data_IF_494788821385
#
_entry.id   IF_494788821385
#
_cell.length_a   1.000
_cell.length_b   1.000
_cell.length_c   1.000
_cell.angle_alpha   90.00
_cell.angle_beta   90.00
_cell.angle_gamma   90.00
#
_symmetry.space_group_name_H-M   'P 1'
#
loop_
_entity.id
_entity.type
_entity.pdbx_description
1 polymer ?
#
# COMPACT_ATOMS: atom_id res chain seq x y z
N UNK A 1 -47.47 -13.36 -22.49
CA UNK A 1 -46.44 -11.48 -22.48
C UNK A 1 -45.41 -11.80 -23.17
N UNK A 2 -44.76 -11.03 -24.20
CA UNK A 2 -43.81 -11.02 -25.09
C UNK A 2 -42.71 -11.16 -24.15
N UNK A 3 -41.79 -12.03 -24.30
CA UNK A 3 -40.48 -12.18 -23.32
C UNK A 3 -39.74 -10.89 -23.42
N UNK A 4 -39.28 -10.09 -22.07
CA UNK A 4 -38.93 -8.91 -22.57
C UNK A 4 -37.21 -9.00 -23.25
N UNK A 5 -36.87 -8.43 -24.36
CA UNK A 5 -35.58 -8.52 -24.92
C UNK A 5 -34.64 -8.03 -23.41
N UNK A 6 -34.11 -8.67 -22.75
CA UNK A 6 -33.13 -8.32 -21.72
C UNK A 6 -31.96 -8.99 -22.43
N UNK A 7 -30.39 -8.20 -22.03
CA UNK A 7 -29.17 -8.39 -22.40
C UNK A 7 -28.72 -8.35 -21.13
N UNK A 8 -27.39 -9.41 -20.81
CA UNK A 8 -26.62 -9.54 -19.24
C UNK A 8 -24.93 -9.07 -19.62
N UNK A 9 -24.87 -8.33 -19.30
CA UNK A 9 -23.64 -7.92 -18.37
C UNK A 9 -22.78 -8.48 -17.31
N UNK A 10 -21.97 -9.20 -17.52
CA UNK A 10 -21.39 -9.49 -16.54
C UNK A 10 -19.80 -8.96 -15.52
N UNK A 11 -20.67 -8.00 -15.00
CA UNK A 11 -19.90 -6.41 -14.61
C UNK A 11 -18.82 -6.58 -14.25
N UNK A 12 -18.64 -7.56 -13.23
CA UNK A 12 -17.83 -8.53 -12.30
C UNK A 12 -16.64 -9.03 -12.94
N UNK A 13 -17.05 -9.98 -14.07
CA UNK A 13 -16.10 -10.84 -14.78
C UNK A 13 -15.33 -9.32 -16.05
N UNK A 14 -16.13 -8.38 -15.92
CA UNK A 14 -15.60 -7.35 -16.66
C UNK A 14 -14.41 -6.01 -15.82
N UNK A 15 -14.76 -5.98 -14.52
CA UNK A 15 -14.15 -5.46 -13.94
C UNK A 15 -12.80 -5.78 -13.79
N UNK A 16 -12.79 -7.48 -13.58
CA UNK A 16 -11.85 -8.45 -12.59
C UNK A 16 -10.43 -7.70 -13.99
N UNK A 17 -10.33 -7.56 -14.71
CA UNK A 17 -9.08 -7.20 -15.51
C UNK A 17 -8.80 -5.40 -15.73
N UNK A 18 -9.00 -4.77 -14.28
CA UNK A 18 -9.24 -3.57 -14.30
C UNK A 18 -8.07 -3.60 -13.05
N UNK A 19 -7.58 -1.93 -13.31
CA UNK A 19 -6.56 -2.01 -11.91
C UNK A 19 -7.55 -1.50 -11.17
N UNK A 20 -7.07 -1.41 -9.50
CA UNK A 20 -7.98 -0.76 -8.58
C UNK A 20 -8.00 0.85 -8.52
N UNK A 21 -6.47 1.48 -9.00
CA UNK A 21 -6.83 2.70 -9.09
C UNK A 21 -7.39 3.31 -10.35
N UNK A 22 -7.76 2.14 -11.47
CA UNK A 22 -8.84 3.09 -12.67
C UNK A 22 -9.83 2.62 -11.96
N UNK A 23 -10.75 1.64 -11.15
CA UNK A 23 -12.10 1.87 -10.25
C UNK A 23 -11.89 2.96 -9.58
N UNK A 24 -10.87 3.58 -8.83
CA UNK A 24 -10.73 4.67 -8.10
C UNK A 24 -11.23 5.73 -8.46
N UNK A 25 -10.68 5.78 -9.99
CA UNK A 25 -10.56 7.15 -10.07
C UNK A 25 -12.39 7.23 -11.01
N UNK A 26 -12.61 6.49 -11.35
CA UNK A 26 -14.25 6.01 -11.96
C UNK A 26 -15.33 6.46 -10.81
N UNK A 27 -15.31 6.03 -9.50
CA UNK A 27 -16.08 5.91 -8.42
C UNK A 27 -15.71 7.61 -7.49
N UNK A 28 -14.46 7.65 -7.37
CA UNK A 28 -14.63 8.63 -6.32
C UNK A 28 -14.89 10.37 -6.93
N UNK A 29 -15.40 10.03 -8.09
CA UNK A 29 -16.05 11.38 -8.81
C UNK A 29 -17.31 11.15 -8.91
N UNK A 30 -18.45 9.92 -8.44
CA UNK A 30 -20.25 10.06 -8.28
C UNK A 30 -19.95 10.98 -7.63
N UNK A 31 -19.17 11.38 -6.24
CA UNK A 31 -19.53 11.69 -4.88
C UNK A 31 -19.66 10.77 -3.94
N UNK A 32 -19.24 9.47 -4.19
CA UNK A 32 -18.82 8.71 -3.41
C UNK A 32 -17.60 8.36 -2.83
N UNK A 33 -17.19 8.90 -1.72
CA UNK A 33 -15.94 9.01 -0.84
C UNK A 33 -15.19 7.84 -0.73
N UNK A 34 -15.84 6.79 -0.78
CA UNK A 34 -15.62 5.25 -0.65
C UNK A 34 -14.61 5.07 -1.95
N UNK A 35 -14.78 5.23 -3.11
CA UNK A 35 -14.26 5.07 -4.57
C UNK A 35 -13.16 5.90 -4.40
N UNK A 36 -12.89 7.12 -4.36
CA UNK A 36 -11.50 7.92 -4.31
C UNK A 36 -10.88 7.46 -3.61
N UNK A 37 -11.13 6.47 -2.43
CA UNK A 37 -9.94 5.95 -1.53
C UNK A 37 -9.47 4.34 -2.26
N UNK A 38 -9.89 4.39 -3.68
CA UNK A 38 -9.19 3.20 -4.09
C UNK A 38 -7.98 3.84 -4.56
N UNK A 39 -7.36 5.25 -5.17
CA UNK A 39 -6.67 6.07 -5.73
C UNK A 39 -5.60 5.94 -5.02
N UNK A 40 -5.56 6.19 -3.52
CA UNK A 40 -4.26 6.50 -2.47
C UNK A 40 -3.70 4.99 -2.43
N UNK A 41 -3.78 4.25 -2.67
CA UNK A 41 -2.64 2.97 -2.75
C UNK A 41 -1.64 3.52 -3.53
N UNK A 42 -0.05 2.98 -3.01
CA UNK A 42 0.92 2.97 -3.38
C UNK A 42 1.17 2.47 -4.17
N UNK A 43 2.18 2.19 -5.69
CA UNK A 43 1.98 1.00 -6.40
C UNK A 43 3.16 0.04 -5.52
N UNK A 44 3.80 0.23 -4.10
CA UNK A 44 4.23 -0.85 -3.39
C UNK A 44 3.28 -1.47 -2.98
N UNK A 45 2.11 -1.68 -2.85
CA UNK A 45 0.95 -2.43 -2.14
C UNK A 45 0.19 -3.03 -3.61
N UNK A 46 0.44 -2.56 -4.63
CA UNK A 46 -0.30 -3.36 -6.33
C UNK A 46 0.67 -4.45 -6.97
N UNK A 47 1.94 -3.91 -6.25
CA UNK A 47 3.10 -4.95 -7.00
C UNK A 47 2.55 -6.84 -5.80
N UNK A 48 2.25 -6.95 -5.07
CA UNK A 48 1.28 -8.20 -4.80
C UNK A 48 0.08 -8.38 -5.69
N UNK A 49 0.29 -7.88 -7.13
CA UNK A 49 -0.66 -8.29 -8.38
C UNK A 49 -1.19 -9.85 -8.21
N UNK A 50 -0.61 -11.28 -7.56
CA UNK A 50 -1.20 -12.50 -7.40
C UNK A 50 -1.98 -12.39 -6.29
N UNK A 51 -1.65 -11.61 -5.16
CA UNK A 51 -2.57 -11.97 -4.22
C UNK A 51 -4.10 -11.35 -3.90
N UNK A 52 -4.09 -10.16 -5.13
CA UNK A 52 -5.28 -9.67 -5.60
C UNK A 52 -5.82 -9.98 -6.54
N UNK A 53 -5.57 -10.86 -7.53
CA UNK A 53 -6.22 -11.75 -8.76
C UNK A 53 -7.25 -13.07 -7.94
N UNK A 54 -6.47 -13.71 -6.67
CA UNK A 54 -6.92 -14.68 -6.13
C UNK A 54 -8.56 -13.82 -5.25
N UNK A 55 -8.37 -12.74 -4.74
CA UNK A 55 -9.57 -12.31 -4.16
C UNK A 55 -10.37 -11.89 -5.08
N UNK A 56 -9.77 -11.40 -6.33
CA UNK A 56 -10.92 -11.02 -7.25
C UNK A 56 -11.93 -12.45 -7.77
N UNK A 57 -11.06 -13.29 -7.78
CA UNK A 57 -11.71 -14.91 -8.02
C UNK A 57 -12.63 -15.22 -6.90
N UNK A 58 -12.16 -14.89 -5.80
CA UNK A 58 -13.64 -14.80 -4.44
C UNK A 58 -14.94 -14.33 -4.70
N UNK A 59 -14.26 -13.04 -5.49
CA UNK A 59 -15.70 -12.11 -6.05
C UNK A 59 -16.50 -12.82 -7.35
N UNK A 60 -15.51 -13.39 -8.19
CA UNK A 60 -16.12 -14.20 -9.11
C UNK A 60 -16.75 -15.44 -8.76
N UNK A 61 -16.57 -15.88 -7.34
CA UNK A 61 -17.53 -17.41 -6.95
C UNK A 61 -18.68 -16.91 -6.63
N UNK A 62 -19.04 -15.82 -5.64
CA UNK A 62 -20.22 -14.77 -5.35
C UNK A 62 -20.92 -14.59 -6.76
N UNK A 63 -22.35 -15.64 -6.52
CA UNK A 63 -23.11 -15.43 -7.83
C UNK A 63 -23.50 -14.28 -7.63
N UNK A 64 -22.94 -13.03 -8.37
CA UNK A 64 -23.71 -12.14 -8.51
C UNK A 64 -24.80 -12.00 -9.69
N UNK A 65 -25.73 -11.31 -9.63
CA UNK A 65 -26.78 -11.65 -10.75
C UNK A 65 -26.15 -10.21 -11.82
N UNK A 66 -26.28 -10.68 -12.95
CA UNK A 66 -25.49 -10.20 -14.63
C UNK A 66 -26.67 -8.77 -14.66
N UNK A 67 -25.77 -7.93 -14.66
CA UNK A 67 -26.61 -6.49 -14.90
C UNK A 67 -28.04 -6.97 -15.71
N UNK A 68 -28.80 -6.87 -16.23
CA UNK A 68 -30.05 -6.68 -16.75
C UNK A 68 -30.35 -5.46 -17.60
N UNK A 69 -30.22 -5.05 -19.13
CA UNK A 69 -30.17 -4.57 -19.65
C UNK A 69 -31.24 -4.91 -20.86
N UNK A 70 -32.46 -4.12 -20.47
CA UNK A 70 -33.26 -4.28 -21.56
C UNK A 70 -33.26 -3.15 -23.35
N UNK A 71 -33.59 -3.60 -24.25
CA UNK A 71 -33.17 -2.90 -25.42
C UNK A 71 -34.48 -2.15 -25.31
N UNK A 72 -33.57 -0.73 -25.74
CA UNK A 72 -34.48 0.63 -25.62
C UNK A 72 -35.42 0.48 -26.47
N UNK A 73 -36.23 1.21 -26.81
CA UNK A 73 -37.66 1.87 -27.76
C UNK A 73 -37.40 1.91 -29.25
N UNK A 74 -36.08 2.87 -29.66
CA UNK A 74 -35.54 2.59 -30.29
C UNK A 74 -34.66 2.13 -31.17
N UNK A 75 -34.24 1.27 -30.67
CA UNK A 75 -33.09 0.23 -31.07
C UNK A 75 -34.02 -0.86 -32.17
N UNK A 76 -34.20 -0.50 -33.58
CA UNK A 76 -34.38 -1.45 -34.60
C UNK A 76 -34.43 -2.54 -34.81
N UNK A 77 -33.06 -2.93 -34.46
CA UNK A 77 -32.54 -4.37 -35.32
C UNK A 77 -32.91 -5.17 -34.10
N UNK A 78 -32.92 -6.59 -34.05
CA UNK A 78 -33.25 -7.63 -33.30
C UNK A 78 -32.70 -7.82 -32.23
N UNK A 79 -33.71 -8.69 -31.67
CA UNK A 79 -32.92 -8.88 -30.16
C UNK A 79 -31.31 -9.44 -29.98
N UNK A 80 -30.86 -9.95 -30.35
CA UNK A 80 -29.45 -10.31 -30.71
C UNK A 80 -28.78 -9.55 -30.96
N UNK A 81 -28.74 -8.51 -31.81
CA UNK A 81 -28.22 -7.34 -32.08
C UNK A 81 -27.84 -6.87 -30.69
N UNK A 82 -28.82 -6.79 -30.29
CA UNK A 82 -28.78 -5.68 -28.60
C UNK A 82 -27.75 -6.59 -27.74
N UNK A 83 -27.69 -7.82 -27.32
CA UNK A 83 -27.01 -8.78 -26.60
C UNK A 83 -25.71 -8.94 -27.49
N UNK A 84 -24.96 -9.44 -28.27
CA UNK A 84 -24.58 -8.97 -28.85
C UNK A 84 -23.29 -7.49 -28.84
N UNK A 85 -24.17 -6.35 -28.63
CA UNK A 85 -23.69 -5.54 -28.31
C UNK A 85 -23.25 -4.86 -27.17
N UNK A 86 -24.58 -5.56 -25.90
CA UNK A 86 -24.20 -5.37 -24.41
C UNK A 86 -22.80 -6.39 -24.11
N UNK A 87 -22.79 -7.56 -25.15
CA UNK A 87 -21.49 -8.64 -24.49
C UNK A 87 -20.21 -7.60 -25.28
N UNK A 88 -20.08 -7.06 -26.37
CA UNK A 88 -19.06 -6.42 -26.66
C UNK A 88 -18.54 -5.62 -25.89
N UNK A 89 -19.46 -4.58 -25.31
CA UNK A 89 -18.99 -4.07 -24.29
C UNK A 89 -18.30 -4.03 -22.55
N UNK A 90 -19.22 -5.47 -22.51
CA UNK A 90 -18.94 -5.68 -21.24
C UNK A 90 -17.32 -6.53 -21.55
N UNK A 91 -16.81 -6.82 -22.68
CA UNK A 91 -15.67 -7.43 -22.92
C UNK A 91 -14.54 -6.17 -23.15
N UNK A 92 -15.15 -5.29 -23.59
CA UNK A 92 -14.44 -3.86 -23.75
C UNK A 92 -14.36 -2.99 -22.54
N UNK A 93 -14.61 -3.18 -21.56
CA UNK A 93 -15.23 -2.28 -20.32
C UNK A 93 -14.08 -1.97 -19.53
N UNK A 94 -12.85 -3.17 -19.47
CA UNK A 94 -11.82 -2.58 -18.99
C UNK A 94 -10.93 -1.33 -19.43
N UNK A 95 -11.28 -1.01 -21.09
CA UNK A 95 -10.40 -0.23 -21.88
C UNK A 95 -11.03 1.15 -21.56
N UNK A 96 -12.55 0.71 -21.50
CA UNK A 96 -13.58 2.41 -21.53
C UNK A 96 -13.39 2.39 -19.89
N UNK A 97 -12.86 1.76 -18.90
CA UNK A 97 -13.19 2.70 -17.40
C UNK A 97 -11.47 3.39 -17.97
N UNK A 98 -10.39 2.53 -18.23
CA UNK A 98 -8.90 3.25 -18.43
C UNK A 98 -8.64 4.23 -19.11
N UNK A 99 -9.71 4.38 -20.10
CA UNK A 99 -10.56 5.53 -20.93
C UNK A 99 -10.62 6.97 -20.01
N UNK A 100 -11.79 6.40 -19.49
CA UNK A 100 -12.53 7.43 -18.79
C UNK A 100 -11.38 7.75 -17.47
N UNK A 101 -10.50 6.97 -16.75
CA UNK A 101 -9.82 7.22 -16.18
C UNK A 101 -8.51 8.33 -16.42
N UNK A 102 -8.14 8.07 -17.53
CA UNK A 102 -7.39 9.25 -18.27
C UNK A 102 -7.68 10.49 -18.43
N UNK A 103 -9.21 11.02 -19.50
CA UNK A 103 -9.43 11.61 -19.72
C UNK A 103 -10.46 12.51 -18.13
N UNK A 104 -10.85 11.90 -16.92
CA UNK A 104 -10.92 12.53 -15.60
C UNK A 104 -9.34 12.94 -15.20
N UNK A 105 -8.37 12.04 -15.31
CA UNK A 105 -6.99 13.15 -14.66
C UNK A 105 -7.16 14.50 -15.65
N UNK A 106 -7.61 14.91 -16.73
CA UNK A 106 -7.06 15.93 -18.03
C UNK A 106 -8.08 17.12 -17.42
N UNK A 107 -9.17 16.80 -16.72
CA UNK A 107 -10.10 17.50 -16.07
C UNK A 107 -9.60 18.39 -14.70
N UNK A 108 -9.45 19.62 -14.54
CA UNK A 108 -9.18 20.26 -13.60
C UNK A 108 -10.69 20.86 -12.73
N UNK A 109 -11.87 19.80 -13.11
CA UNK A 109 -12.78 20.79 -12.55
C UNK A 109 -13.23 19.64 -11.40
N UNK A 110 -14.16 19.76 -10.77
CA UNK A 110 -15.31 19.09 -9.51
C UNK A 110 -15.89 18.00 -10.59
N UNK A 111 -15.35 16.91 -10.32
CA UNK A 111 -16.10 16.10 -11.41
C UNK A 111 -17.34 15.63 -10.90
N UNK A 112 -18.38 15.71 -11.61
CA UNK A 112 -20.03 15.63 -11.05
C UNK A 112 -20.05 14.09 -11.55
N UNK A 113 -21.60 13.74 -11.09
CA UNK A 113 -22.12 12.31 -11.70
C UNK A 113 -22.20 12.30 -13.09
N UNK A 114 -22.86 13.52 -13.56
CA UNK A 114 -22.87 14.09 -14.53
C UNK A 114 -21.68 14.35 -15.47
N UNK A 115 -20.71 14.85 -15.33
CA UNK A 115 -18.91 14.85 -16.27
C UNK A 115 -19.14 13.72 -16.09
N UNK A 116 -18.52 12.35 -14.94
CA UNK A 116 -18.06 11.13 -14.69
C UNK A 116 -19.05 10.29 -16.03
N UNK A 117 -20.82 10.66 -16.22
CA UNK A 117 -21.61 9.87 -16.86
C UNK A 117 -21.33 10.22 -18.59
N UNK A 118 -20.80 11.54 -18.47
CA UNK A 118 -20.61 12.10 -20.14
C UNK A 118 -19.08 11.33 -20.61
N UNK A 119 -17.74 11.87 -19.85
CA UNK A 119 -16.99 10.82 -20.10
C UNK A 119 -16.89 9.74 -20.56
N UNK A 120 -17.80 8.67 -19.69
CA UNK A 120 -17.84 7.68 -19.80
C UNK A 120 -18.44 6.83 -21.43
N UNK A 121 -19.66 7.80 -21.63
CA UNK A 121 -20.27 8.16 -22.82
C UNK A 121 -19.28 8.01 -24.41
N UNK A 122 -18.41 9.08 -23.99
CA UNK A 122 -17.35 9.64 -25.33
C UNK A 122 -16.09 8.47 -24.95
N UNK A 123 -15.94 7.80 -24.12
CA UNK A 123 -15.08 6.76 -23.86
C UNK A 123 -15.58 5.79 -24.79
N UNK A 124 -17.10 5.31 -24.74
CA UNK A 124 -17.98 4.24 -25.70
C UNK A 124 -18.00 4.60 -26.82
N UNK A 125 -17.93 6.12 -27.20
CA UNK A 125 -18.02 6.80 -28.85
C UNK A 125 -16.45 6.27 -29.48
N UNK A 126 -15.55 6.72 -28.07
CA UNK A 126 -14.07 6.14 -29.28
C UNK A 126 -13.75 4.66 -29.05
N UNK A 127 -14.33 4.00 -28.61
CA UNK A 127 -14.52 2.36 -29.02
C UNK A 127 -14.74 2.14 -30.27
N UNK A 128 -13.93 1.17 -30.81
CA UNK A 128 -14.16 0.22 -32.44
C UNK A 128 -14.96 -0.39 -32.19
N UNK A 129 -16.50 -0.67 -32.31
CA UNK A 129 -17.21 -1.40 -32.01
C UNK A 129 -17.54 -2.16 -33.15
N UNK A 130 -17.59 -3.07 -33.18
CA UNK A 130 -18.26 -3.95 -34.38
C UNK A 130 -19.01 -4.10 -34.89
N UNK A 131 -20.40 -3.75 -34.52
CA UNK A 131 -21.91 -3.45 -34.66
C UNK A 131 -22.09 -2.33 -35.32
N UNK A 132 -21.46 -1.19 -35.25
CA UNK A 132 -21.79 0.08 -35.56
C UNK A 132 -20.54 1.33 -35.61
N UNK A 133 -20.78 1.80 -36.57
CA UNK A 133 -19.26 3.19 -37.22
C UNK A 133 -20.03 4.46 -37.02
N UNK A 134 -21.50 4.63 -36.59
CA UNK A 134 -22.39 6.03 -36.94
C UNK A 134 -22.24 6.22 -35.46
N UNK A 135 -21.15 7.39 -35.00
CA UNK A 135 -21.01 8.12 -33.44
C UNK A 135 -22.06 8.56 -32.91
N UNK A 136 -23.35 9.02 -33.98
CA UNK A 136 -24.36 9.48 -33.01
C UNK A 136 -25.06 8.05 -32.40
N UNK A 137 -25.40 6.94 -33.14
CA UNK A 137 -25.50 5.80 -32.50
C UNK A 137 -25.17 5.26 -31.20
N UNK A 138 -23.80 5.33 -31.73
CA UNK A 138 -22.80 4.88 -30.58
C UNK A 138 -23.00 5.69 -28.98
N UNK A 139 -22.97 7.47 -29.34
CA UNK A 139 -24.16 8.27 -28.26
C UNK A 139 -25.25 7.54 -27.53
N UNK A 140 -25.90 7.32 -28.43
CA UNK A 140 -27.50 7.54 -28.06
C UNK A 140 -27.27 6.11 -27.23
N UNK A 141 -26.50 5.16 -27.50
CA UNK A 141 -26.30 3.48 -26.64
C UNK A 141 -25.33 3.81 -25.45
N UNK A 142 -24.56 5.06 -25.62
CA UNK A 142 -23.63 5.17 -24.36
C UNK A 142 -24.83 5.70 -23.29
N UNK A 143 -25.46 6.85 -23.83
CA UNK A 143 -26.82 7.59 -23.37
C UNK A 143 -27.45 6.38 -22.44
N UNK A 144 -27.81 5.29 -22.66
CA UNK A 144 -28.76 4.59 -22.42
C UNK A 144 -27.88 3.42 -21.05
N UNK A 145 -27.05 3.33 -21.80
CA UNK A 145 -26.28 2.30 -20.59
C UNK A 145 -25.08 2.83 -19.42
N UNK A 146 -24.84 3.77 -19.89
CA UNK A 146 -23.94 4.66 -18.99
C UNK A 146 -24.38 4.50 -17.32
N UNK A 147 -25.91 5.12 -16.81
CA UNK A 147 -26.10 5.06 -15.79
C UNK A 147 -26.29 3.79 -14.95
N UNK A 148 -26.60 2.29 -15.92
CA UNK A 148 -26.65 1.29 -15.03
C UNK A 148 -25.59 0.93 -14.89
N UNK A 149 -24.72 0.73 -15.72
CA UNK A 149 -22.71 0.61 -15.60
C UNK A 149 -22.71 0.95 -14.43
N UNK A 150 -22.61 2.40 -14.34
CA UNK A 150 -22.26 3.08 -13.05
C UNK A 150 -22.68 2.71 -11.95
N UNK A 151 -24.05 2.42 -12.00
CA UNK A 151 -24.81 2.14 -10.71
C UNK A 151 -24.42 0.85 -10.33
N UNK A 152 -24.00 -0.65 -11.09
CA UNK A 152 -23.76 -1.32 -11.25
C UNK A 152 -22.46 -1.39 -10.29
N UNK A 153 -21.38 -0.62 -10.70
CA UNK A 153 -20.25 -0.70 -10.45
C UNK A 153 -20.13 0.20 -8.74
N UNK A 154 -20.75 1.31 -8.68
CA UNK A 154 -20.95 1.47 -7.30
C UNK A 154 -21.61 0.66 -6.93
N UNK A 155 -22.81 0.01 -7.05
CA UNK A 155 -22.40 -1.32 -5.95
C UNK A 155 -21.48 -2.54 -5.77
N UNK A 156 -20.32 -2.34 -6.23
CA UNK A 156 -19.47 -3.35 -6.06
C UNK A 156 -18.44 -2.86 -4.83
N UNK A 157 -18.64 -1.56 -4.52
CA UNK A 157 -17.98 -1.20 -3.48
C UNK A 157 -17.65 -1.65 -2.22
N UNK A 158 -18.98 -1.97 -1.87
CA UNK A 158 -18.71 -2.83 -0.36
C UNK A 158 -18.32 -3.94 -0.68
N UNK A 159 -18.88 -4.60 -0.92
CA UNK A 159 -17.44 -5.98 -1.32
C UNK A 159 -15.98 -6.12 -1.59
N UNK A 160 -15.34 -4.92 -2.46
CA UNK A 160 -14.23 -4.47 -2.76
C UNK A 160 -13.77 -4.27 -1.65
N UNK A 161 -14.28 -3.18 0.01
CA UNK A 161 -13.76 -3.00 0.57
C UNK A 161 -13.51 -4.31 1.96
N UNK A 162 -15.33 -4.68 1.67
CA UNK A 162 -14.63 -6.06 2.80
C UNK A 162 -13.15 -6.71 2.66
N UNK A 163 -12.74 -7.05 1.23
CA UNK A 163 -11.92 -8.05 0.69
C UNK A 163 -10.66 -7.32 1.42
N UNK A 164 -10.54 -5.92 1.37
CA UNK A 164 -9.25 -5.09 1.52
C UNK A 164 -9.01 -5.12 2.96
N UNK A 165 -10.20 -5.45 3.71
CA UNK A 165 -10.30 -5.16 5.16
C UNK A 165 -9.40 -6.32 5.50
N UNK A 166 -9.77 -7.68 5.02
CA UNK A 166 -9.36 -9.33 4.68
C UNK A 166 -7.89 -9.12 4.79
N UNK A 167 -8.09 -8.70 3.11
CA UNK A 167 -6.62 -8.52 3.05
C UNK A 167 -5.21 -7.49 3.91
N UNK A 168 -5.96 -6.78 4.33
CA UNK A 168 -4.78 -6.15 5.89
C UNK A 168 -4.71 -6.81 6.90
N UNK A 169 -5.52 -7.59 6.89
CA UNK A 169 -5.60 -8.72 8.18
C UNK A 169 -4.53 -10.02 7.84
N UNK A 170 -4.31 -10.26 6.82
CA UNK A 170 -3.40 -10.44 5.92
C UNK A 170 -2.01 -10.26 6.13
N UNK A 171 -1.81 -9.71 5.91
CA UNK A 171 -0.73 -8.63 6.02
C UNK A 171 0.09 -8.19 7.37
N UNK A 172 -1.07 -8.27 8.18
CA UNK A 172 -0.74 -8.16 10.02
C UNK A 172 -0.22 -9.27 10.43
N UNK A 173 -0.76 -10.81 9.52
CA UNK A 173 -0.28 -11.97 9.95
C UNK A 173 1.14 -12.63 9.70
N UNK A 174 1.10 -11.73 8.41
CA UNK A 174 2.10 -12.57 7.55
C UNK A 174 4.10 -11.61 8.03
N UNK A 175 3.38 -10.09 8.66
CA UNK A 175 4.90 -9.26 9.06
C UNK A 175 5.01 -10.25 10.35
N UNK A 176 4.16 -10.29 11.30
CA UNK A 176 4.14 -11.13 12.53
C UNK A 176 5.27 -12.31 12.04
N UNK A 177 4.86 -13.45 11.43
CA UNK A 177 5.34 -14.71 10.96
C UNK A 177 6.65 -14.16 10.58
N UNK A 178 6.86 -12.77 9.24
CA UNK A 178 8.29 -13.06 9.13
C UNK A 178 9.01 -12.47 10.22
N UNK A 179 8.74 -11.75 11.20
CA UNK A 179 9.16 -10.83 12.88
C UNK A 179 9.86 -12.44 13.35
N UNK A 180 8.84 -13.36 13.41
CA UNK A 180 9.17 -14.79 14.21
C UNK A 180 10.33 -15.77 13.56
N UNK A 181 10.33 -15.66 12.03
CA UNK A 181 11.06 -16.15 11.46
C UNK A 181 12.35 -15.57 11.33
N UNK A 182 12.31 -14.52 11.21
CA UNK A 182 14.05 -13.42 11.65
C UNK A 182 14.48 -13.74 13.07
N UNK A 183 13.53 -14.14 13.92
CA UNK A 183 14.43 -14.24 15.04
C UNK A 183 15.02 -15.83 14.94
N UNK A 184 14.07 -16.95 14.70
CA UNK A 184 14.23 -17.83 14.60
C UNK A 184 15.99 -17.88 13.93
N UNK A 185 16.07 -17.32 12.75
CA UNK A 185 17.09 -17.22 12.22
C UNK A 185 18.60 -16.98 12.34
N UNK A 186 18.16 -15.90 13.61
CA UNK A 186 19.07 -15.26 14.39
C UNK A 186 19.44 -16.10 15.21
N UNK A 187 18.55 -17.05 15.96
CA UNK A 187 19.22 -18.01 16.91
C UNK A 187 20.07 -18.84 16.43
N UNK A 188 19.53 -19.42 15.46
CA UNK A 188 20.00 -20.41 14.52
C UNK A 188 21.83 -20.17 14.15
N UNK A 189 21.43 -18.89 13.32
CA UNK A 189 23.55 -18.20 13.45
C UNK A 189 24.14 -18.16 14.53
N UNK A 190 23.87 -17.39 15.50
CA UNK A 190 24.11 -17.54 16.97
C UNK A 190 24.49 -18.88 17.44
N UNK A 191 23.78 -20.04 17.68
CA UNK A 191 23.99 -21.27 18.22
C UNK A 191 25.09 -21.86 16.77
N UNK A 192 24.96 -21.77 15.80
CA UNK A 192 26.02 -22.52 14.76
C UNK A 192 27.88 -21.30 15.38
N UNK A 193 27.72 -20.21 15.27
CA UNK A 193 28.75 -19.28 15.96
C UNK A 193 28.92 -19.56 17.12
N UNK A 194 28.52 -19.98 17.85
CA UNK A 194 29.08 -20.08 19.58
C UNK A 194 29.44 -21.67 19.49
N UNK A 195 29.39 -22.67 18.61
CA UNK A 195 29.78 -23.94 18.71
C UNK A 195 31.36 -24.15 17.54
N UNK A 196 31.31 -22.70 16.94
CA UNK A 196 32.70 -22.61 15.68
C UNK A 196 34.08 -21.43 16.49
N UNK A 197 32.98 -20.52 16.90
CA UNK A 197 34.19 -19.57 17.58
C UNK A 197 34.91 -19.83 18.65
N UNK A 198 36.37 -19.52 18.66
CA UNK A 198 36.56 -19.70 20.12
C UNK A 198 36.41 -19.08 21.05
N UNK A 199 36.09 -19.66 22.25
CA UNK A 199 35.92 -18.29 23.28
C UNK A 199 36.25 -17.00 23.32
N UNK A 200 36.14 -16.40 23.24
CA UNK A 200 36.55 -15.06 23.12
C UNK A 200 36.50 -14.67 24.36
N UNK A 201 37.83 -13.58 24.38
CA UNK A 201 37.64 -13.52 26.93
C UNK A 201 37.31 -12.09 26.02
N UNK A 202 36.69 -11.42 27.78
CA UNK A 202 36.37 -10.90 28.12
C UNK A 202 36.44 -9.08 27.25
N UNK A 203 37.64 -9.19 27.18
CA UNK A 203 38.61 -7.67 26.48
C UNK A 203 38.96 -7.80 25.14
N UNK A 204 38.74 -9.11 24.49
CA UNK A 204 38.37 -9.46 22.88
C UNK A 204 37.17 -8.25 22.75
N UNK A 205 36.01 -9.71 23.39
CA UNK A 205 34.48 -8.56 23.23
C UNK A 205 34.40 -7.39 23.45
N UNK A 206 34.56 -6.65 24.30
CA UNK A 206 34.88 -5.32 24.87
C UNK A 206 35.26 -4.71 23.12
N UNK A 207 36.33 -5.12 22.53
CA UNK A 207 37.24 -4.61 21.79
C UNK A 207 36.28 -4.76 20.83
N UNK A 208 35.95 -5.32 19.85
CA UNK A 208 34.85 -5.85 18.95
C UNK A 208 33.61 -5.06 18.82
N UNK A 209 33.27 -4.72 20.17
CA UNK A 209 31.70 -4.19 20.75
C UNK A 209 32.22 -2.61 19.87
N UNK A 210 33.44 -2.38 20.68
CA UNK A 210 33.47 -0.97 20.49
C UNK A 210 34.13 -0.70 19.00
N UNK A 211 35.02 -1.60 18.12
CA UNK A 211 35.20 -1.44 17.03
C UNK A 211 33.60 -1.52 15.85
N UNK A 212 32.94 -2.41 16.38
CA UNK A 212 31.63 -2.06 15.90
C UNK A 212 30.39 -1.19 16.21
N UNK A 213 30.59 -0.75 17.46
CA UNK A 213 29.70 0.57 17.64
C UNK A 213 30.92 2.09 16.95
N UNK A 214 31.87 2.36 17.19
CA UNK A 214 32.17 3.17 15.97
C UNK A 214 31.92 3.24 14.51
N UNK A 215 32.02 1.60 14.43
CA UNK A 215 31.65 1.92 12.49
C UNK A 215 30.36 2.16 12.62
N UNK A 216 29.24 1.76 13.12
CA UNK A 216 27.62 2.26 13.22
C UNK A 216 27.82 3.63 13.50
N UNK A 217 28.66 4.28 14.23
CA UNK A 217 28.53 5.66 14.33
C UNK A 217 29.36 6.57 13.37
N UNK A 218 30.09 6.15 12.44
CA UNK A 218 30.94 7.13 11.79
C UNK A 218 30.03 6.52 10.42
N UNK A 219 29.44 5.82 10.14
CA UNK A 219 28.29 5.50 9.02
C UNK A 219 27.27 6.40 9.10
N UNK A 220 26.31 6.63 10.31
CA UNK A 220 24.78 7.25 10.44
C UNK A 220 25.12 8.29 10.91
N UNK A 221 26.54 8.84 11.56
CA UNK A 221 26.30 10.20 12.38
C UNK A 221 26.07 11.49 11.94
N UNK A 222 25.88 11.47 10.35
CA UNK A 222 25.58 12.20 9.81
C UNK A 222 24.19 12.60 8.95
N UNK A 223 23.49 13.38 8.70
CA UNK A 223 21.88 13.37 8.24
C UNK A 223 22.32 14.22 6.94
N UNK A 224 22.38 13.31 5.91
CA UNK A 224 22.38 14.38 4.88
C UNK A 224 20.99 15.19 4.29
N UNK A 225 20.78 16.02 4.04
CA UNK A 225 19.42 17.06 3.18
C UNK A 225 19.33 17.15 1.72
N UNK A 226 18.87 15.36 1.43
CA UNK A 226 18.33 15.47 0.28
C UNK A 226 17.25 16.30 -0.40
N UNK A 227 17.59 17.19 -1.47
CA UNK A 227 16.36 18.20 -1.87
C UNK A 227 16.20 19.50 -1.11
N UNK A 228 16.77 19.95 -0.70
CA UNK A 228 17.35 21.07 -0.10
C UNK A 228 18.87 21.69 -0.77
N UNK A 229 18.36 22.04 -2.23
CA UNK A 229 19.27 23.29 -2.96
C UNK A 229 19.14 24.16 -2.46
N UNK A 230 20.17 25.23 -2.03
CA UNK A 230 20.44 26.35 -2.05
C UNK A 230 20.79 26.65 -3.16
N UNK A 231 20.21 27.74 -3.76
CA UNK A 231 20.90 28.07 -5.28
C UNK A 231 22.50 28.79 -5.03
N UNK A 232 22.78 28.87 -3.92
CA UNK A 232 24.26 29.31 -3.72
C UNK A 232 25.64 28.25 -3.35
N UNK A 233 25.13 26.97 -3.27
CA UNK A 233 25.80 25.94 -2.67
C UNK A 233 25.70 24.78 -3.30
N UNK A 234 27.04 24.44 -4.09
CA UNK A 234 27.00 23.00 -4.60
C UNK A 234 27.57 21.73 -3.66
N UNK A 235 27.30 22.16 -2.40
CA UNK A 235 27.28 21.33 -1.71
C UNK A 235 25.97 20.81 -0.77
N UNK A 236 25.54 19.69 -0.41
CA UNK A 236 24.61 18.94 0.22
C UNK A 236 24.87 19.12 1.88
N UNK A 237 24.31 20.17 2.80
CA UNK A 237 24.22 20.09 4.10
C UNK A 237 24.50 19.21 4.67
N UNK A 238 25.24 18.39 5.30
CA UNK A 238 25.49 17.55 6.39
C UNK A 238 25.46 18.03 7.71
N UNK A 239 24.66 17.32 8.41
CA UNK A 239 24.50 17.76 10.08
C UNK A 239 24.90 16.77 10.79
N UNK A 240 25.45 16.64 12.18
CA UNK A 240 25.28 15.68 12.69
C UNK A 240 24.17 15.35 13.21
N UNK A 241 23.44 14.16 13.30
CA UNK A 241 21.86 13.56 13.53
C UNK A 241 21.72 14.29 14.99
N UNK A 242 22.16 13.46 15.58
CA UNK A 242 22.57 14.26 17.37
C UNK A 242 22.29 15.28 17.49
N UNK A 243 22.33 16.07 16.78
CA UNK A 243 22.41 17.74 17.43
C UNK A 243 21.18 18.30 17.17
N UNK A 244 20.17 17.74 15.93
CA UNK A 244 19.41 18.00 15.43
C UNK A 244 18.31 16.97 15.71
N UNK A 245 18.38 16.03 16.58
CA UNK A 245 17.17 15.46 16.75
C UNK A 245 15.74 15.91 17.17
N UNK A 246 14.59 15.92 17.29
CA UNK A 246 13.29 16.28 17.69
C UNK A 246 12.85 14.63 18.12
N UNK A 247 12.27 14.41 19.54
CA UNK A 247 11.44 13.65 19.71
C UNK A 247 10.24 13.73 19.22
N UNK A 248 9.65 12.87 17.98
CA UNK A 248 8.16 12.92 17.68
C UNK A 248 7.04 12.35 19.03
N UNK A 249 5.95 13.13 19.23
CA UNK A 249 4.63 12.17 19.17
C UNK A 249 4.36 11.05 18.94
N UNK A 250 3.55 9.68 19.52
CA UNK A 250 3.49 8.48 18.32
C UNK A 250 2.12 8.30 19.04
N UNK A 251 1.30 8.23 17.84
CA UNK A 251 0.14 7.45 18.65
C UNK A 251 0.08 5.95 18.04
N UNK A 252 -0.02 5.56 19.91
CA UNK A 252 -0.32 4.01 20.36
C UNK A 252 -1.72 3.52 20.35
N UNK A 253 -1.59 2.28 19.23
CA UNK A 253 -3.02 1.71 18.91
C UNK A 253 -2.68 0.58 17.75
N UNK A 254 -4.11 -0.20 17.41
CA UNK A 254 -3.91 -0.50 15.90
C UNK A 254 -4.19 0.85 15.49
N UNK A 255 -4.00 0.83 13.91
CA UNK A 255 -4.18 1.63 13.27
C UNK A 255 -5.71 1.67 12.93
N UNK A 256 -6.94 2.72 12.97
CA UNK A 256 -7.83 2.14 12.52
C UNK A 256 -7.85 2.78 11.16
N UNK A 257 -7.45 1.55 10.24
CA UNK A 257 -7.68 2.06 9.15
C UNK A 257 -6.50 2.59 8.45
N UNK A 258 -5.31 3.39 8.95
CA UNK A 258 -4.15 4.24 8.06
C UNK A 258 -3.53 3.08 7.49
N UNK A 259 -3.60 2.19 7.10
CA UNK A 259 -2.41 1.17 5.97
C UNK A 259 -2.99 1.64 4.75
N UNK A 260 -4.54 2.12 4.83
CA UNK A 260 -4.98 2.34 3.37
C UNK A 260 -5.90 4.11 3.07
N UNK A 261 -5.93 4.57 4.26
CA UNK A 261 -6.64 5.84 3.99
C UNK A 261 -6.05 6.70 4.59
N UNK A 262 -5.56 7.58 3.29
CA UNK A 262 -5.00 8.71 3.58
C UNK A 262 -6.46 9.44 3.91
N UNK A 263 -5.82 10.34 4.75
CA UNK A 263 -7.03 11.51 4.64
C UNK A 263 -7.19 12.27 3.63
N UNK A 264 -8.46 11.81 3.08
CA UNK A 264 -8.83 12.71 2.14
C UNK A 264 -10.10 13.31 3.12
N UNK A 265 -10.47 14.38 3.74
CA UNK A 265 -11.41 15.53 3.92
C UNK A 265 -12.10 14.64 5.41
N UNK A 266 -11.70 14.53 6.60
CA UNK A 266 -12.63 14.72 8.05
C UNK A 266 -13.52 16.61 7.68
N UNK A 267 -13.94 16.33 7.11
CA UNK A 267 -15.21 17.39 7.21
C UNK A 267 -16.26 16.81 6.66
N UNK A 268 -17.76 16.87 7.75
CA UNK A 268 -19.16 16.52 7.33
C UNK A 268 -19.76 15.14 6.94
N UNK A 269 -20.26 15.28 8.02
CA UNK A 269 -21.53 13.92 7.99
C UNK A 269 -21.45 12.87 8.66
N UNK A 270 -21.86 12.18 10.11
CA UNK A 270 -22.09 11.30 11.11
C UNK A 270 -22.55 9.98 10.39
N UNK A 271 -21.97 9.32 10.85
CA UNK A 271 -22.61 7.89 10.37
C UNK A 271 -22.49 7.18 11.73
N UNK A 272 -23.05 6.84 12.84
CA UNK A 272 -23.17 6.22 14.36
C UNK A 272 -22.74 3.85 13.55
N UNK A 273 -21.83 4.36 13.38
CA UNK A 273 -21.47 3.04 13.60
C UNK A 273 -20.15 2.16 14.77
N UNK A 274 -20.66 2.02 15.58
CA UNK A 274 -20.05 1.58 16.74
C UNK A 274 -18.91 0.35 16.73
N UNK A 275 -18.09 0.98 15.83
CA UNK A 275 -16.64 0.13 15.79
C UNK A 275 -15.93 0.37 17.34
N UNK A 276 -15.93 -0.12 17.89
CA UNK A 276 -15.02 0.59 19.22
C UNK A 276 -13.83 1.03 18.67
N UNK A 277 -14.18 2.40 18.69
CA UNK A 277 -13.17 3.52 18.39
C UNK A 277 -12.15 3.49 19.78
N UNK A 278 -11.00 2.61 19.34
CA UNK A 278 -9.68 2.63 20.16
C UNK A 278 -9.19 4.35 19.90
N UNK A 279 -9.23 5.19 20.82
CA UNK A 279 -9.18 6.73 20.39
C UNK A 279 -7.55 6.24 20.77
N UNK A 280 -6.93 6.52 19.77
CA UNK A 280 -5.76 6.46 19.58
C UNK A 280 -5.01 7.38 20.47
N UNK A 281 -4.49 6.86 21.31
CA UNK A 281 -3.66 7.99 22.62
C UNK A 281 -2.37 7.74 22.06
N UNK A 282 -2.23 10.03 22.17
CA UNK A 282 -0.77 10.14 21.90
C UNK A 282 -0.12 9.93 22.73
N UNK A 283 1.09 9.41 22.57
CA UNK A 283 2.00 9.07 23.81
C UNK A 283 3.47 9.70 23.33
N UNK A 284 4.27 10.20 24.00
CA UNK A 284 5.58 10.10 23.96
C UNK A 284 6.54 8.95 23.09
N UNK A 285 7.27 9.14 22.38
CA UNK A 285 7.96 7.53 21.21
C UNK A 285 8.67 7.08 22.63
N UNK A 286 9.12 7.67 23.57
CA UNK A 286 10.10 7.34 24.59
C UNK A 286 9.23 6.06 25.48
N UNK A 287 7.82 6.46 26.14
CA UNK A 287 6.94 5.65 26.95
C UNK A 287 6.84 4.45 25.70
N UNK A 288 6.45 4.77 24.13
CA UNK A 288 6.02 3.94 23.50
C UNK A 288 6.75 2.32 23.33
N UNK A 289 8.26 2.88 22.85
CA UNK A 289 9.31 1.31 22.97
C UNK A 289 9.63 0.99 24.42
N UNK A 290 9.35 1.95 25.71
CA UNK A 290 9.79 1.25 27.09
C UNK A 290 8.13 -0.04 27.15
N UNK A 291 7.22 0.50 26.77
CA UNK A 291 5.95 -0.52 26.83
C UNK A 291 6.30 -1.99 25.51
N UNK A 292 6.46 -1.60 24.95
CA UNK A 292 6.98 -2.84 23.76
C UNK A 292 8.21 -3.14 23.46
N UNK A 293 7.88 -4.63 23.39
CA UNK A 293 9.55 -5.01 22.55
C UNK A 293 9.03 -5.10 20.92
N UNK A 294 8.41 -5.29 20.68
CA UNK A 294 8.11 -5.75 19.13
C UNK A 294 6.93 -4.30 18.85
N UNK A 295 7.67 -3.46 17.76
CA UNK A 295 6.85 -1.89 17.18
C UNK A 295 7.17 -2.22 15.53
N UNK A 296 5.99 -1.47 15.11
CA UNK A 296 6.07 -1.50 13.95
C UNK A 296 5.25 0.16 13.76
N UNK A 297 6.55 0.79 12.87
CA UNK A 297 5.85 2.28 12.91
C UNK A 297 5.75 2.50 12.06
N UNK A 298 4.56 3.51 11.99
CA UNK A 298 3.44 3.68 10.41
C UNK A 298 3.73 5.45 10.82
N UNK A 299 3.87 5.74 9.27
CA UNK A 299 3.19 7.02 8.88
C UNK A 299 3.96 7.35 7.82
N UNK A 300 3.56 8.82 7.38
CA UNK A 300 3.50 9.19 5.98
C UNK A 300 4.82 9.51 5.17
N UNK A 301 5.27 9.40 3.87
CA UNK A 301 6.46 9.42 3.26
C UNK A 301 6.85 10.95 4.06
N UNK A 302 8.70 11.01 4.10
CA UNK A 302 8.95 11.57 4.90
C UNK A 302 8.64 12.17 6.09
N UNK A 303 8.04 11.76 6.82
CA UNK A 303 7.74 11.88 8.48
C UNK A 303 9.02 11.54 9.20
N UNK A 304 9.85 11.60 9.25
CA UNK A 304 11.10 10.65 9.35
C UNK A 304 11.64 9.41 10.93
N UNK A 305 10.32 8.62 10.03
CA UNK A 305 10.43 6.83 10.50
C UNK A 305 11.92 6.31 10.52
N UNK A 306 12.64 7.00 9.30
CA UNK A 306 14.13 6.38 9.02
C UNK A 306 15.28 6.77 9.67
N UNK A 307 14.82 8.17 10.21
CA UNK A 307 15.64 9.09 10.93
C UNK A 307 15.52 8.62 12.05
N UNK A 308 14.69 8.04 12.28
CA UNK A 308 14.25 7.88 14.11
C UNK A 308 14.81 6.66 14.30
N UNK A 309 14.90 5.77 13.28
CA UNK A 309 15.79 4.70 13.44
C UNK A 309 16.91 4.70 13.63
N UNK A 310 17.54 5.41 12.24
CA UNK A 310 19.32 5.94 12.42
C UNK A 310 19.53 6.90 14.06
N UNK A 311 18.71 7.44 14.33
CA UNK A 311 19.01 7.99 15.84
C UNK A 311 19.23 7.53 16.67
N UNK A 312 18.31 6.18 16.92
CA UNK A 312 18.15 5.06 17.91
C UNK A 312 19.20 3.97 17.94
N UNK A 313 19.64 4.00 16.80
CA UNK A 313 20.79 3.50 16.16
C UNK A 313 22.35 3.90 17.26
N UNK A 314 22.39 5.16 16.76
CA UNK A 314 23.16 5.92 17.11
C UNK A 314 23.26 6.01 18.87
N UNK A 315 22.29 6.06 19.21
CA UNK A 315 21.92 6.00 20.81
C UNK A 315 22.38 5.14 21.06
N UNK A 316 22.20 3.48 20.89
CA UNK A 316 23.05 2.42 21.41
C UNK A 316 24.39 2.24 21.15
N UNK A 317 24.59 2.93 19.72
CA UNK A 317 26.08 2.40 19.71
C UNK A 317 26.97 3.42 20.25
N UNK A 318 26.61 4.68 21.16
CA UNK A 318 27.42 5.54 21.99
C UNK A 318 27.47 4.56 23.36
N UNK A 319 26.41 3.73 23.29
CA UNK A 319 27.11 2.62 24.67
C UNK A 319 26.16 3.38 26.12
N UNK A 320 26.20 2.17 26.96
CA UNK A 320 25.27 2.38 27.79
C UNK A 320 24.90 3.25 28.31
N UNK A 321 25.96 4.15 29.05
CA UNK A 321 25.44 5.36 29.92
C UNK A 321 25.33 6.52 28.98
N UNK A 322 25.48 7.36 27.76
CA UNK A 322 24.50 7.87 26.77
C UNK A 322 23.21 7.49 26.66
N UNK A 323 22.78 6.36 26.13
CA UNK A 323 21.69 5.18 25.85
C UNK A 323 20.33 5.09 27.53
N UNK A 324 20.99 5.05 28.47
CA UNK A 324 20.41 5.20 29.83
C UNK A 324 20.18 6.71 29.92
N UNK A 325 20.89 7.93 30.13
CA UNK A 325 20.46 9.29 29.98
C UNK A 325 19.37 9.72 29.11
N UNK A 326 19.41 9.10 27.86
CA UNK A 326 18.24 9.22 26.62
C UNK A 326 17.11 8.53 27.18
N UNK A 327 17.30 7.28 27.74
CA UNK A 327 16.30 6.59 27.71
C UNK A 327 15.99 6.03 29.14
N UNK A 328 15.66 6.38 30.35
CA UNK A 328 16.01 5.66 31.38
C UNK A 328 14.65 4.70 31.70
N UNK A 329 13.62 4.39 31.15
CA UNK A 329 12.70 3.90 31.14
C UNK A 329 13.13 2.41 30.38
N UNK A 330 14.26 2.06 30.04
CA UNK A 330 14.94 1.03 29.65
C UNK A 330 16.34 0.80 29.30
N UNK A 331 17.03 0.59 30.52
CA UNK A 331 18.02 0.18 30.89
C UNK A 331 18.48 -0.93 30.81
N UNK A 332 18.06 -1.61 30.03
CA UNK A 332 18.35 -2.76 29.30
C UNK A 332 18.67 -3.04 27.95
N UNK A 333 18.25 -2.13 27.82
CA UNK A 333 18.60 -2.05 25.84
C UNK A 333 19.93 -1.38 25.75
N UNK A 334 20.79 -0.80 27.00
CA UNK A 334 22.15 -0.04 27.26
C UNK A 334 22.84 -1.16 26.27
N UNK A 335 22.89 -2.28 27.57
CA UNK A 335 24.15 -3.87 26.40
C UNK A 335 23.30 -4.62 25.07
N UNK A 336 22.67 -4.18 24.74
CA UNK A 336 22.26 -4.73 23.43
C UNK A 336 22.54 -4.06 22.16
N UNK A 337 23.35 -5.12 21.10
CA UNK A 337 24.25 -4.67 20.02
C UNK A 337 22.60 -4.58 18.90
N UNK A 338 22.86 -3.25 18.74
CA UNK A 338 21.70 -2.48 17.67
C UNK A 338 21.96 -3.56 16.18
N UNK A 339 20.97 -3.84 15.47
CA UNK A 339 21.29 -4.19 13.83
C UNK A 339 20.24 -3.38 13.11
N UNK A 340 20.89 -3.08 12.19
CA UNK A 340 19.69 -2.27 11.11
C UNK A 340 19.78 -3.07 10.04
N UNK A 341 19.12 -2.83 9.45
CA UNK A 341 18.57 -3.56 8.26
C UNK A 341 17.15 -2.80 6.92
N UNK A 342 17.78 -2.63 6.36
CA UNK A 342 16.86 -1.66 5.76
C UNK A 342 16.08 -3.05 4.79
N UNK A 343 14.51 -2.95 4.93
CA UNK A 343 13.74 -3.69 4.26
C UNK A 343 13.75 -4.00 3.19
N UNK A 344 13.87 -2.65 2.34
CA UNK A 344 14.02 -2.02 0.85
C UNK A 344 15.05 -3.09 0.29
N UNK A 345 16.45 -3.25 0.87
CA UNK A 345 17.16 -3.94 0.36
C UNK A 345 17.19 -5.48 0.18
N UNK A 346 16.17 -6.02 0.81
CA UNK A 346 15.33 -7.57 0.88
C UNK A 346 14.37 -7.62 -0.38
N UNK A 347 13.49 -6.69 -0.13
CA UNK A 347 12.49 -6.75 -1.50
C UNK A 347 13.11 -6.18 -2.65
N UNK A 348 14.32 -5.88 -2.82
CA UNK A 348 14.78 -5.82 -4.56
C UNK A 348 15.78 -7.22 -4.55
N UNK A 349 15.91 -8.18 -3.69
CA UNK A 349 16.66 -9.78 -3.69
C UNK A 349 15.18 -10.33 -3.85
N UNK A 350 13.72 -9.78 -3.32
CA UNK A 350 12.78 -10.92 -3.75
C UNK A 350 12.59 -10.52 -5.11
N UNK A 351 12.39 -9.52 -5.65
CA UNK A 351 11.92 -8.98 -7.08
C UNK A 351 12.54 -9.52 -8.30
N UNK A 352 14.24 -9.43 -7.63
CA UNK A 352 15.41 -9.85 -9.08
C UNK A 352 15.34 -11.42 -9.19
N UNK A 353 14.55 -12.27 -7.97
CA UNK A 353 14.83 -13.64 -8.11
C UNK A 353 13.46 -14.34 -8.16
N UNK A 354 13.29 -15.77 -8.86
CA UNK A 354 12.07 -16.52 -9.07
C UNK A 354 11.46 -16.28 -7.84
N UNK A 355 9.74 -16.05 -7.92
CA UNK A 355 9.19 -16.16 -6.44
C UNK A 355 9.42 -17.60 -5.62
N UNK A 356 9.96 -16.97 -4.50
CA UNK A 356 10.10 -18.46 -3.20
C UNK A 356 11.83 -19.29 -3.15
N UNK A 357 12.64 -18.23 -4.19
CA UNK A 357 13.63 -18.96 -4.29
C UNK A 357 15.29 -18.35 -3.49
N UNK A 358 14.73 -17.20 -2.47
CA UNK A 358 15.15 -16.26 -1.45
C UNK A 358 14.24 -16.46 -0.19
N UNK A 359 14.24 -17.33 0.49
CA UNK A 359 14.00 -16.86 2.00
C UNK A 359 14.11 -15.97 2.62
N UNK A 360 13.66 -15.45 3.91
CA UNK A 360 14.45 -14.43 4.67
C UNK A 360 15.54 -14.95 5.40
N UNK A 361 15.47 -15.95 5.70
CA UNK A 361 16.76 -16.79 6.22
C UNK A 361 18.09 -17.03 4.96
N UNK A 362 17.80 -17.18 4.50
CA UNK A 362 18.99 -17.41 3.27
C UNK A 362 19.83 -15.63 2.74
N UNK A 363 18.86 -14.98 2.94
CA UNK A 363 19.31 -13.07 2.67
C UNK A 363 19.71 -12.55 3.91
N UNK A 364 19.49 -12.90 5.48
CA UNK A 364 19.93 -12.19 6.33
C UNK A 364 21.48 -12.56 7.15
N UNK A 365 21.98 -13.71 6.84
CA UNK A 365 23.06 -14.02 6.40
C UNK A 365 24.23 -12.94 5.95
N UNK A 366 23.78 -13.09 4.77
CA UNK A 366 24.27 -12.01 3.36
C UNK A 366 24.48 -10.88 3.77
N UNK A 367 23.45 -10.42 3.89
CA UNK A 367 22.93 -8.61 4.61
C UNK A 367 23.86 -8.47 5.16
N UNK A 368 24.01 -9.22 6.70
CA UNK A 368 24.94 -9.14 8.06
C UNK A 368 26.09 -8.98 7.47
N UNK A 369 26.67 -9.76 6.50
CA UNK A 369 28.23 -9.82 6.04
C UNK A 369 28.22 -8.37 5.45
N UNK A 370 28.09 -8.04 4.41
CA UNK A 370 27.83 -7.14 3.52
C UNK A 370 28.07 -5.79 3.68
N UNK A 371 27.26 -5.52 5.02
CA UNK A 371 27.04 -4.42 5.50
C UNK A 371 27.63 -3.92 7.03
N UNK A 372 28.14 -5.03 7.16
CA UNK A 372 28.75 -5.10 8.97
C UNK A 372 30.27 -6.07 9.29
N UNK A 373 30.40 -6.76 8.08
CA UNK A 373 31.44 -7.83 8.17
C UNK A 373 32.24 -7.38 6.98
N UNK A 374 32.69 -6.64 5.85
CA UNK A 374 33.51 -6.51 4.58
C UNK A 374 33.49 -4.99 4.77
N UNK A 375 33.41 -4.63 5.98
CA UNK A 375 33.22 -3.13 5.62
C UNK A 375 35.20 -2.41 6.44
#
# INVERSE_FOLDING_TARGET
>A
MPNKKVAKIDIVKAVAGVSFATLAAVGGTTGNPVIAGLSAIPAAGLASYEAIGDQLSILKRQKEKPLEISAPPWWQHDSRSWQNLCAEIGNRLPQILEEMRTRMQQEQQVITTDVARQIFIDAIVSQQLTWEQDNEQKRRVGEFIATPILQKLEGLTSEIEHLQQEGALLDKRRTAQNTEQAVRVLEKIHAELSNTLPALNNEELATLHKQYSNTLYERWKMLDFRGIMHVDMNRSISIPLTEIFVFPDVLVGVPANETLEREGEHFLYGSQQKSRRITPQREPLHSALAKHRRLVLLGDPGSGKSTLLRYLLLQLAQGSDTFAATFPEMPELSTIIPLYMPLATYAEVLLTNAPGNRSFEDFLPISLRDNYLDA
#
